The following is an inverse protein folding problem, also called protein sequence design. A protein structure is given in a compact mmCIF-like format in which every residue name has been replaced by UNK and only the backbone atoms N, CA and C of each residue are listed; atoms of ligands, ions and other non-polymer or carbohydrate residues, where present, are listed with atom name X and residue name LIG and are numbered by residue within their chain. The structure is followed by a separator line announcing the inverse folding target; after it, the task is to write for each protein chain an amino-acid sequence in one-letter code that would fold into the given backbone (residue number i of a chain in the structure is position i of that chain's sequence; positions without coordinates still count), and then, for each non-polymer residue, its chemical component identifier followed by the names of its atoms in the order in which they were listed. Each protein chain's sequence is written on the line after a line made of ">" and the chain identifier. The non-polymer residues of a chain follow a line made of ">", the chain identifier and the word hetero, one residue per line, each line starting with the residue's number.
data_IF_010510794101
#
_entry.id   IF_010510794101
#
_cell.length_a   1.000
_cell.length_b   1.000
_cell.length_c   1.000
_cell.angle_alpha   90.00
_cell.angle_beta   90.00
_cell.angle_gamma   90.00
#
_symmetry.space_group_name_H-M   'P 1'
#
loop_
_entity.id
_entity.type
_entity.pdbx_description
1 polymer ?
#
# COMPACT_ATOMS: atom_id res chain seq x y z
N UNK A 1 -28.51 -47.48 61.05
CA UNK A 1 -29.18 -46.30 60.57
C UNK A 1 -28.43 -45.62 59.88
N UNK A 2 -26.93 -45.07 59.96
CA UNK A 2 -26.39 -44.24 59.22
C UNK A 2 -25.51 -44.96 57.64
N UNK A 3 -25.70 -46.41 57.02
CA UNK A 3 -25.34 -46.90 55.56
C UNK A 3 -26.83 -46.43 55.24
N UNK A 4 -28.05 -46.61 55.29
CA UNK A 4 -28.41 -46.23 54.27
C UNK A 4 -29.07 -44.26 54.31
N UNK A 5 -28.52 -43.62 55.35
CA UNK A 5 -28.23 -42.34 54.87
C UNK A 5 -26.90 -41.70 54.13
N UNK A 6 -25.96 -42.50 54.16
CA UNK A 6 -24.81 -42.64 53.53
C UNK A 6 -24.82 -43.13 51.69
N UNK A 7 -25.78 -43.96 51.39
CA UNK A 7 -26.75 -44.50 50.32
C UNK A 7 -27.37 -43.85 49.47
N UNK A 8 -28.13 -42.98 49.95
CA UNK A 8 -28.68 -41.70 49.34
C UNK A 8 -28.45 -40.45 49.45
N UNK A 9 -27.53 -40.22 49.77
CA UNK A 9 -26.35 -39.63 49.98
C UNK A 9 -25.53 -39.50 48.46
N UNK A 10 -25.00 -40.87 48.44
CA UNK A 10 -24.11 -41.42 47.41
C UNK A 10 -25.05 -41.01 45.88
N UNK A 11 -26.20 -41.56 45.99
CA UNK A 11 -27.14 -41.60 44.99
C UNK A 11 -27.37 -39.89 44.20
N UNK A 12 -27.68 -39.34 45.25
CA UNK A 12 -27.94 -37.79 44.61
C UNK A 12 -26.59 -37.11 44.71
N UNK A 13 -25.32 -37.73 45.36
CA UNK A 13 -24.31 -37.10 44.45
C UNK A 13 -24.00 -37.35 42.41
N UNK A 14 -24.27 -38.87 42.89
CA UNK A 14 -24.35 -39.20 41.31
C UNK A 14 -25.22 -38.53 40.25
N UNK A 15 -26.47 -38.50 40.73
CA UNK A 15 -27.31 -37.60 39.58
C UNK A 15 -26.68 -36.25 40.05
N UNK A 16 -26.53 -35.60 40.76
CA UNK A 16 -25.86 -34.18 40.75
C UNK A 16 -24.35 -34.20 39.40
N UNK A 17 -23.26 -34.96 39.62
CA UNK A 17 -22.36 -35.22 38.76
C UNK A 17 -23.13 -35.26 37.48
N UNK A 18 -23.69 -36.23 37.70
CA UNK A 18 -23.72 -35.93 35.63
C UNK A 18 -25.06 -35.46 35.07
N UNK A 19 -25.53 -34.48 36.14
CA UNK A 19 -26.45 -33.50 35.60
C UNK A 19 -25.67 -32.67 35.30
N UNK A 20 -24.68 -32.34 36.22
CA UNK A 20 -23.09 -31.23 36.04
C UNK A 20 -22.71 -31.53 34.79
N UNK A 21 -22.50 -32.75 34.31
CA UNK A 21 -21.56 -33.14 33.22
C UNK A 21 -22.03 -32.90 32.12
N UNK A 22 -23.63 -33.34 32.19
CA UNK A 22 -24.89 -33.18 30.99
C UNK A 22 -24.55 -31.38 30.54
N UNK A 23 -24.73 -30.78 31.60
CA UNK A 23 -24.81 -29.37 31.62
C UNK A 23 -23.64 -28.59 31.13
N UNK A 24 -22.51 -29.16 31.65
CA UNK A 24 -21.03 -28.56 30.89
C UNK A 24 -20.17 -29.05 29.33
N UNK A 25 -20.69 -30.38 29.17
CA UNK A 25 -20.31 -30.69 28.02
C UNK A 25 -20.62 -30.20 26.42
N UNK A 26 -22.30 -29.77 26.53
CA UNK A 26 -23.07 -29.06 25.61
C UNK A 26 -22.51 -27.30 24.82
N UNK A 27 -22.29 -27.12 26.20
CA UNK A 27 -21.29 -25.11 25.91
C UNK A 27 -19.86 -25.56 25.71
N UNK A 28 -19.65 -26.84 26.39
CA UNK A 28 -17.47 -26.97 25.96
C UNK A 28 -17.35 -27.68 24.23
N UNK A 29 -18.22 -28.17 24.26
CA UNK A 29 -18.31 -28.85 22.52
C UNK A 29 -18.57 -27.78 21.68
N UNK A 30 -19.12 -26.80 22.45
CA UNK A 30 -20.22 -26.17 21.38
C UNK A 30 -18.87 -25.02 20.97
N UNK A 31 -18.61 -24.33 22.20
CA UNK A 31 -17.73 -23.26 21.91
C UNK A 31 -16.31 -23.89 21.68
N UNK A 32 -15.92 -25.37 21.81
CA UNK A 32 -14.47 -25.81 20.67
C UNK A 32 -14.94 -25.79 19.29
N UNK A 33 -16.33 -26.00 19.05
CA UNK A 33 -16.07 -25.89 17.27
C UNK A 33 -16.50 -24.77 16.93
N UNK A 34 -17.05 -23.36 17.71
CA UNK A 34 -17.02 -22.30 17.08
C UNK A 34 -15.72 -21.73 16.81
N UNK A 35 -14.64 -21.93 18.24
CA UNK A 35 -13.05 -21.65 17.41
C UNK A 35 -12.85 -22.52 16.81
N UNK A 36 -12.88 -24.18 16.63
CA UNK A 36 -12.26 -24.35 15.46
C UNK A 36 -12.82 -24.69 13.95
N UNK A 37 -14.01 -23.36 14.09
CA UNK A 37 -14.62 -22.94 12.73
C UNK A 37 -13.79 -21.82 12.69
N UNK A 38 -14.03 -20.75 13.64
CA UNK A 38 -12.97 -19.71 13.70
C UNK A 38 -11.31 -19.56 12.92
N UNK A 39 -11.22 -20.47 13.42
CA UNK A 39 -9.63 -20.83 13.20
C UNK A 39 -9.40 -21.30 11.54
N UNK A 40 -10.69 -22.10 11.16
CA UNK A 40 -10.25 -22.26 9.89
C UNK A 40 -10.82 -21.15 8.89
N UNK A 41 -11.70 -20.74 9.41
CA UNK A 41 -12.30 -19.30 8.49
C UNK A 41 -10.73 -18.45 8.32
N UNK A 42 -10.29 -18.50 9.40
CA UNK A 42 -8.97 -17.39 9.47
C UNK A 42 -8.02 -18.16 8.93
N UNK A 43 -7.87 -19.02 8.72
CA UNK A 43 -6.55 -19.81 7.94
C UNK A 43 -6.92 -19.86 6.29
N UNK A 44 -8.34 -20.34 5.99
CA UNK A 44 -8.53 -19.69 4.50
C UNK A 44 -8.30 -18.53 4.13
N UNK A 45 -8.61 -17.45 5.15
CA UNK A 45 -8.77 -15.79 4.20
C UNK A 45 -7.50 -15.47 4.63
N UNK A 46 -6.64 -15.52 5.39
CA UNK A 46 -5.40 -14.66 5.89
C UNK A 46 -4.73 -14.49 4.65
N UNK A 47 -4.34 -15.40 3.96
CA UNK A 47 -2.98 -15.81 3.13
C UNK A 47 -3.85 -14.57 2.30
N UNK A 48 -5.33 -15.02 1.65
CA UNK A 48 -5.38 -14.21 -0.02
C UNK A 48 -5.59 -12.87 0.69
N UNK A 49 -5.96 -11.88 1.77
CA UNK A 49 -5.71 -10.79 2.13
C UNK A 49 -4.36 -10.50 1.99
N UNK A 50 -2.80 -11.24 2.52
CA UNK A 50 -1.42 -10.91 2.62
C UNK A 50 -1.25 -10.64 1.20
N UNK A 51 -1.33 -11.72 0.35
CA UNK A 51 -1.10 -11.75 -1.48
C UNK A 51 -2.15 -10.71 -1.71
N UNK A 52 -2.96 -10.21 -1.26
CA UNK A 52 -3.48 -8.77 -1.85
C UNK A 52 -2.72 -7.78 -1.67
N UNK A 53 -2.56 -7.41 0.03
CA UNK A 53 -1.91 -6.12 0.32
C UNK A 53 -0.51 -6.07 -0.09
N UNK A 54 0.31 -7.22 -0.52
CA UNK A 54 1.61 -7.30 -0.91
C UNK A 54 1.87 -6.95 -2.06
N UNK A 55 0.60 -7.83 -2.87
CA UNK A 55 1.11 -6.95 -4.42
C UNK A 55 0.26 -5.61 -4.44
N UNK A 56 -0.43 -5.03 -3.71
CA UNK A 56 -0.85 -3.55 -3.50
C UNK A 56 0.63 -2.36 -3.41
N UNK A 57 1.44 -2.95 -2.35
CA UNK A 57 2.66 -2.50 -2.13
C UNK A 57 3.45 -2.61 -3.14
N UNK A 58 3.74 -3.60 -3.60
CA UNK A 58 4.66 -3.94 -4.59
C UNK A 58 3.98 -2.94 -6.10
N UNK A 59 2.96 -2.86 -5.79
CA UNK A 59 2.58 -2.33 -7.03
C UNK A 59 2.84 -0.60 -6.59
N UNK A 60 2.91 -0.27 -5.40
CA UNK A 60 3.07 1.56 -5.03
C UNK A 60 4.33 1.12 -5.18
N UNK A 61 6.07 0.38 -4.98
CA UNK A 61 6.88 0.47 -4.97
C UNK A 61 7.35 0.28 -6.61
N UNK A 62 6.33 -0.40 -7.51
CA UNK A 62 7.18 -0.45 -8.88
C UNK A 62 6.61 1.31 -9.79
N UNK A 63 5.86 1.79 -9.25
CA UNK A 63 5.21 3.34 -9.38
C UNK A 63 6.38 4.39 -8.80
N UNK A 64 6.64 4.36 -7.18
CA UNK A 64 7.55 4.99 -6.97
C UNK A 64 8.89 5.37 -7.88
N UNK A 65 9.55 3.47 -7.90
CA UNK A 65 10.64 3.63 -8.73
C UNK A 65 10.32 4.38 -9.92
N UNK A 66 9.38 4.14 -10.74
CA UNK A 66 9.27 4.52 -11.91
C UNK A 66 9.26 6.44 -12.15
N UNK A 67 8.84 6.43 -10.97
CA UNK A 67 8.71 8.20 -10.77
C UNK A 67 9.95 8.39 -9.78
N UNK A 68 11.02 7.31 -9.37
CA UNK A 68 11.74 8.07 -9.09
C UNK A 68 12.87 8.52 -10.27
N UNK A 69 13.14 10.24 -9.74
CA UNK A 69 13.93 11.11 -10.81
C UNK A 69 15.65 10.55 -11.35
N UNK A 70 15.66 9.40 -9.97
CA UNK A 70 16.91 8.83 -10.80
C UNK A 70 16.95 7.43 -11.18
N UNK A 71 15.85 6.82 -11.92
CA UNK A 71 15.14 6.02 -12.84
C UNK A 71 14.20 6.60 -14.41
N UNK A 72 14.44 8.27 -14.34
CA UNK A 72 13.86 8.77 -14.93
C UNK A 72 15.37 9.47 -15.37
N UNK A 73 15.85 10.25 -14.87
CA UNK A 73 17.33 10.67 -15.66
C UNK A 73 17.94 9.58 -16.40
N UNK A 74 18.36 8.24 -15.64
CA UNK A 74 19.00 7.00 -16.06
C UNK A 74 18.32 6.82 -17.33
N UNK A 75 16.90 6.94 -17.83
CA UNK A 75 16.77 6.64 -18.76
C UNK A 75 16.75 8.21 -20.06
N UNK A 76 18.06 8.93 -19.84
CA UNK A 76 18.22 9.85 -20.91
C UNK A 76 17.32 11.37 -20.38
N UNK A 77 16.76 11.47 -20.05
CA UNK A 77 15.32 12.45 -19.45
C UNK A 77 16.44 13.64 -18.09
N UNK A 78 16.12 14.57 -18.46
CA UNK A 78 17.13 15.69 -17.45
C UNK A 78 15.39 16.70 -16.90
N UNK A 79 16.15 17.21 -15.71
CA UNK A 79 15.08 17.55 -14.69
C UNK A 79 16.00 19.66 -14.67
N UNK A 80 15.09 20.12 -15.26
CA UNK A 80 15.38 21.83 -15.36
C UNK A 80 15.14 22.69 -13.97
N UNK A 81 15.85 22.87 -13.17
CA UNK A 81 15.24 24.00 -12.23
C UNK A 81 15.61 25.47 -12.29
N UNK A 82 15.20 26.50 -11.98
CA UNK A 82 15.77 27.68 -11.21
C UNK A 82 16.67 27.77 -10.18
N UNK A 83 17.55 28.35 -9.96
CA UNK A 83 18.43 28.00 -8.74
C UNK A 83 17.78 28.92 -8.15
N UNK A 84 16.61 28.90 -7.46
CA UNK A 84 15.84 28.83 -6.07
C UNK A 84 15.31 27.47 -6.25
N UNK A 85 15.58 26.54 -6.75
CA UNK A 85 15.14 24.63 -7.31
C UNK A 85 13.55 25.09 -7.70
N UNK A 86 13.15 25.96 -8.15
CA UNK A 86 11.57 25.84 -8.83
C UNK A 86 11.90 24.83 -10.23
N UNK A 87 11.25 24.43 -10.46
CA UNK A 87 11.14 23.39 -11.37
C UNK A 87 10.69 23.94 -13.01
N UNK A 88 11.40 24.38 -13.27
CA UNK A 88 10.97 25.14 -15.09
C UNK A 88 10.48 23.76 -15.92
N UNK A 89 8.96 24.30 -16.03
CA UNK A 89 7.66 23.01 -16.67
C UNK A 89 7.67 23.81 -18.36
N UNK A 90 7.51 25.11 -18.32
CA UNK A 90 7.38 26.07 -19.70
C UNK A 90 8.25 27.02 -19.72
N UNK A 91 8.15 27.82 -21.25
CA UNK A 91 9.29 28.75 -21.29
C UNK A 91 8.87 29.83 -21.14
N UNK A 92 7.79 30.13 -20.17
CA UNK A 92 6.96 31.08 -19.82
C UNK A 92 7.67 31.18 -18.25
N UNK A 93 8.35 30.33 -17.87
CA UNK A 93 8.66 30.24 -16.33
C UNK A 93 9.90 30.89 -15.87
N UNK A 94 10.72 31.15 -16.93
CA UNK A 94 11.89 31.68 -16.76
C UNK A 94 11.95 33.54 -18.12
N UNK A 95 13.20 34.05 -17.75
CA UNK A 95 13.28 35.34 -18.11
C UNK A 95 14.78 34.66 -18.82
N UNK A 96 15.18 35.95 -19.82
CA UNK A 96 16.96 36.02 -20.45
C UNK A 96 17.63 36.56 -18.99
N UNK A 97 19.36 35.68 -18.92
CA UNK A 97 19.83 35.87 -18.15
C UNK A 97 19.67 35.16 -17.07
N UNK A 98 18.44 34.20 -16.64
CA UNK A 98 18.29 33.38 -15.55
C UNK A 98 19.31 32.17 -15.94
N UNK A 99 19.73 31.98 -14.23
CA UNK A 99 20.66 30.48 -14.30
C UNK A 99 19.67 29.51 -14.05
N UNK A 100 19.50 28.31 -15.01
CA UNK A 100 19.36 27.49 -14.83
C UNK A 100 19.94 26.11 -14.32
N UNK A 101 19.54 25.10 -13.42
CA UNK A 101 20.31 23.89 -12.69
C UNK A 101 19.09 22.97 -13.50
N UNK A 102 20.27 22.15 -14.62
CA UNK A 102 19.88 20.94 -15.25
C UNK A 102 20.15 19.32 -14.12
N UNK A 103 19.41 18.86 -14.41
CA UNK A 103 19.72 17.71 -13.24
C UNK A 103 20.03 16.49 -14.37
N UNK A 104 20.67 16.07 -14.56
CA UNK A 104 21.36 14.58 -15.54
C UNK A 104 21.64 13.12 -14.49
N UNK A 105 21.67 11.99 -15.35
CA UNK A 105 21.78 11.16 -14.41
C UNK A 105 23.33 10.91 -13.70
N UNK A 106 24.38 11.99 -14.78
CA UNK A 106 25.53 11.40 -14.44
C UNK A 106 26.17 13.24 -13.54
N UNK A 107 25.10 13.54 -13.34
CA UNK A 107 25.32 14.91 -12.55
C UNK A 107 24.57 16.22 -12.62
N UNK A 108 24.74 17.85 -12.40
CA UNK A 108 24.09 18.70 -12.67
C UNK A 108 24.95 19.81 -13.21
N UNK A 109 24.02 20.31 -14.27
CA UNK A 109 24.96 21.85 -15.20
C UNK A 109 23.99 22.43 -14.50
N UNK A 110 24.91 24.07 -15.07
CA UNK A 110 24.47 24.70 -15.08
C UNK A 110 24.02 25.72 -16.33
N UNK A 111 22.79 26.34 -16.92
CA UNK A 111 23.29 27.17 -18.28
C UNK A 111 22.71 28.60 -17.60
N UNK A 112 22.58 29.11 -18.94
CA UNK A 112 22.37 30.81 -18.68
C UNK A 112 21.42 30.76 -19.82
N UNK A 113 19.86 30.99 -19.07
CA UNK A 113 18.70 31.89 -20.76
C UNK A 113 19.38 32.77 -21.30
N UNK A 114 19.57 32.35 -22.52
CA UNK A 114 19.51 33.75 -23.43
C UNK A 114 18.63 33.84 -24.62
N UNK A 115 18.26 35.23 -25.05
CA UNK A 115 17.08 35.78 -25.55
C UNK A 115 17.42 35.15 -27.27
N UNK A 116 16.92 33.89 -27.04
CA UNK A 116 16.39 33.05 -28.29
C UNK A 116 15.72 34.04 -29.06
N UNK A 117 15.99 34.46 -30.41
CA UNK A 117 14.71 34.55 -31.46
C UNK A 117 13.50 33.98 -31.61
N UNK A 118 12.85 34.30 -31.39
CA UNK A 118 11.48 33.68 -31.70
C UNK A 118 11.19 33.03 -32.92
N UNK A 119 11.76 32.74 -33.92
CA UNK A 119 11.92 31.66 -35.42
C UNK A 119 10.57 31.27 -35.27
N UNK A 120 9.37 31.15 -35.23
CA UNK A 120 8.50 30.51 -35.95
C UNK A 120 7.40 31.54 -36.46
N UNK A 121 8.10 32.68 -37.08
CA UNK A 121 6.97 33.15 -38.29
C UNK A 121 6.81 32.63 -39.40
N UNK A 122 5.66 31.89 -39.72
CA UNK A 122 5.35 31.85 -41.49
C UNK A 122 5.62 31.37 -42.20
N UNK A 123 5.21 30.24 -42.94
CA UNK A 123 5.18 29.84 -44.12
C UNK A 123 3.64 28.78 -43.98
N UNK A 124 2.66 28.95 -44.02
CA UNK A 124 1.86 28.85 -45.72
C UNK A 124 0.90 29.34 -45.51
N UNK A 125 0.96 31.16 -46.14
CA UNK A 125 -0.07 31.57 -47.03
C UNK A 125 0.43 31.82 -48.50
N UNK A 126 -0.13 30.95 -48.67
CA UNK A 126 -0.08 31.22 -50.16
C UNK A 126 -1.15 30.93 -51.05
N UNK A 127 -1.83 32.23 -50.65
CA UNK A 127 -3.06 32.46 -52.16
C UNK A 127 -3.70 31.02 -53.21
N UNK A 128 -4.48 30.77 -53.02
CA UNK A 128 -5.48 30.76 -54.15
C UNK A 128 -5.11 31.41 -55.40
N UNK A 129 -5.34 30.69 -56.60
CA UNK A 129 -7.08 30.79 -57.38
C UNK A 129 -7.99 29.11 -57.17
#
# INVERSE_FOLDING_TARGET
>A
RTHAAIERADERLAVRVERLRTATDRPVVHAERAVTGMKRRLAARLPQVLVSERRHVDGIEARVRALDPVNVLARGWSITRTIDGTVVRRPEDVAAGDTLVTQLAGGTLASRVDTGDDQRTGDDERTSP
#
